data_IF_091476006737
#
_entry.id   IF_091476006737
#
_cell.length_a   1.000
_cell.length_b   1.000
_cell.length_c   1.000
_cell.angle_alpha   90.00
_cell.angle_beta   90.00
_cell.angle_gamma   90.00
#
_symmetry.space_group_name_H-M   'P 1'
#
loop_
_entity.id
_entity.type
_entity.pdbx_description
1 polymer ?
#
# COMPACT_ATOMS: atom_id res chain seq x y z
N UNK A 1 9.81 6.25 -19.97
CA UNK A 1 10.69 6.00 -18.96
C UNK A 1 11.63 6.45 -18.34
N UNK A 2 11.87 7.23 -17.68
CA UNK A 2 13.26 8.42 -17.13
C UNK A 2 13.76 7.57 -16.26
N UNK A 3 15.12 7.34 -16.41
CA UNK A 3 16.23 6.61 -15.57
C UNK A 3 16.49 7.91 -14.22
N UNK A 4 16.22 7.49 -13.25
CA UNK A 4 16.42 8.40 -11.80
C UNK A 4 17.17 7.49 -11.16
N UNK A 5 18.53 8.05 -10.29
CA UNK A 5 18.85 7.71 -9.25
C UNK A 5 18.58 7.00 -8.30
N UNK A 6 17.07 7.22 -7.64
CA UNK A 6 16.40 6.61 -7.21
C UNK A 6 15.94 5.19 -7.34
N UNK A 7 15.77 5.41 -8.80
CA UNK A 7 15.64 3.93 -9.61
C UNK A 7 16.71 2.98 -9.59
N UNK A 8 17.68 3.51 -9.99
CA UNK A 8 19.13 2.86 -9.49
C UNK A 8 19.90 2.17 -8.41
N UNK A 9 19.17 2.93 -7.26
CA UNK A 9 19.58 2.70 -6.00
C UNK A 9 19.30 1.16 -5.16
N UNK A 10 20.45 0.43 -5.08
CA UNK A 10 20.56 -0.81 -4.25
C UNK A 10 19.48 -0.50 -2.86
N UNK A 11 18.66 -1.63 -3.26
CA UNK A 11 18.00 -1.70 -1.92
C UNK A 11 18.34 -2.94 -0.92
N UNK A 12 19.90 -2.31 -0.41
CA UNK A 12 20.38 -3.20 0.52
C UNK A 12 19.69 -4.03 1.72
N UNK A 13 18.50 -3.12 2.08
CA UNK A 13 17.65 -3.75 2.92
C UNK A 13 16.70 -5.08 2.98
N UNK A 14 17.01 -4.67 1.75
CA UNK A 14 16.11 -6.19 0.84
C UNK A 14 16.84 -7.86 0.79
N UNK A 15 18.38 -7.73 1.32
CA UNK A 15 19.11 -8.68 1.06
C UNK A 15 18.93 -9.78 2.51
N UNK A 16 18.29 -9.33 3.53
CA UNK A 16 17.88 -10.40 4.54
C UNK A 16 16.98 -11.79 4.11
N UNK A 17 15.48 -11.03 2.92
CA UNK A 17 14.91 -12.03 2.34
C UNK A 17 15.78 -12.84 1.66
N UNK A 18 16.82 -12.78 1.19
CA UNK A 18 17.20 -13.61 0.15
C UNK A 18 18.80 -14.60 0.65
N UNK A 19 19.39 -13.91 1.87
CA UNK A 19 20.61 -14.61 2.15
C UNK A 19 20.74 -15.69 2.62
N UNK A 20 21.58 -16.54 2.94
CA UNK A 20 21.61 -18.02 3.19
C UNK A 20 21.57 -18.20 4.70
N UNK A 21 20.93 -17.35 5.49
CA UNK A 21 20.79 -17.98 7.06
C UNK A 21 19.33 -16.80 6.94
N UNK A 22 18.26 -17.07 5.87
CA UNK A 22 16.78 -16.32 5.72
C UNK A 22 16.26 -16.53 6.77
N UNK A 23 15.96 -17.63 7.18
CA UNK A 23 14.94 -18.25 8.40
C UNK A 23 15.16 -17.11 9.54
N UNK A 24 16.56 -17.32 9.83
CA UNK A 24 16.61 -16.72 11.00
C UNK A 24 17.20 -15.40 10.91
N UNK A 25 17.04 -14.34 9.83
CA UNK A 25 17.26 -12.76 9.76
C UNK A 25 15.77 -12.62 9.63
N UNK A 26 14.87 -13.46 8.39
CA UNK A 26 13.18 -12.70 8.68
C UNK A 26 12.48 -13.49 10.39
N UNK A 27 12.73 -14.07 10.76
CA UNK A 27 12.46 -14.29 12.41
C UNK A 27 12.57 -13.39 12.81
N UNK A 28 14.16 -12.93 13.11
CA UNK A 28 14.23 -11.64 13.89
C UNK A 28 13.78 -10.46 13.30
N UNK A 29 13.83 -10.16 11.84
CA UNK A 29 13.53 -8.92 11.43
C UNK A 29 11.62 -8.57 11.80
N UNK A 30 10.65 -10.26 11.67
CA UNK A 30 9.43 -10.01 12.27
C UNK A 30 9.38 -9.92 13.75
N UNK A 31 9.81 -10.47 14.91
CA UNK A 31 10.25 -10.15 15.91
C UNK A 31 10.19 -8.70 16.06
N UNK A 32 11.19 -7.81 15.55
CA UNK A 32 10.91 -6.07 15.30
C UNK A 32 9.95 -5.61 15.11
N UNK A 33 9.75 -6.12 14.02
CA UNK A 33 8.38 -5.60 13.20
C UNK A 33 7.31 -5.56 13.86
N UNK A 34 6.43 -6.92 14.77
CA UNK A 34 5.58 -7.25 15.87
C UNK A 34 5.78 -6.12 17.14
N UNK A 35 6.66 -6.10 17.60
CA UNK A 35 6.97 -4.97 18.85
C UNK A 35 6.72 -3.51 18.20
N UNK A 36 7.19 -2.64 16.94
CA UNK A 36 6.81 -1.66 16.54
C UNK A 36 5.38 -1.00 16.32
N UNK A 37 4.57 -2.63 15.94
CA UNK A 37 3.25 -2.17 15.96
C UNK A 37 2.72 -1.81 17.42
N UNK A 38 3.05 -2.66 18.33
CA UNK A 38 3.06 -2.22 19.50
C UNK A 38 3.93 -1.27 20.30
N UNK A 39 4.20 -0.17 19.25
CA UNK A 39 4.88 0.96 19.68
C UNK A 39 6.41 0.53 20.50
N UNK A 40 6.49 -0.46 20.58
CA UNK A 40 7.93 -0.98 21.06
C UNK A 40 8.89 -0.74 20.23
N UNK A 41 9.74 0.41 20.01
CA UNK A 41 10.99 0.92 19.02
C UNK A 41 11.90 0.19 18.92
N UNK A 42 12.39 -0.48 20.23
CA UNK A 42 13.62 -0.40 20.68
C UNK A 42 13.57 -1.96 21.64
N UNK A 43 14.29 -2.73 21.24
CA UNK A 43 14.78 -3.96 21.66
C UNK A 43 16.29 -4.23 21.97
N UNK A 44 16.60 -5.20 23.05
CA UNK A 44 17.72 -5.44 23.18
C UNK A 44 18.33 -7.22 22.91
N UNK A 45 19.35 -7.27 22.49
CA UNK A 45 20.04 -8.56 22.09
C UNK A 45 18.89 -9.68 23.11
N UNK A 46 19.77 -9.62 24.12
CA UNK A 46 19.01 -10.75 24.87
C UNK A 46 17.12 -10.88 24.71
N UNK A 47 16.48 -9.77 24.38
CA UNK A 47 15.23 -9.69 24.55
C UNK A 47 14.71 -10.30 22.63
N UNK A 48 15.48 -10.22 21.74
CA UNK A 48 15.15 -11.04 20.35
C UNK A 48 15.83 -12.27 20.99
N UNK A 49 16.97 -12.58 21.46
CA UNK A 49 17.26 -13.99 21.65
C UNK A 49 16.71 -14.99 22.09
N UNK A 50 15.63 -14.18 23.42
CA UNK A 50 14.54 -15.13 24.14
C UNK A 50 13.10 -15.23 23.38
N UNK A 51 12.86 -14.26 22.07
CA UNK A 51 11.97 -14.65 21.75
C UNK A 51 12.34 -15.46 20.47
N UNK A 52 13.36 -15.64 20.19
CA UNK A 52 13.56 -16.52 18.90
C UNK A 52 13.80 -17.90 20.04
N UNK A 53 14.17 -18.30 20.81
CA UNK A 53 14.19 -19.40 21.31
C UNK A 53 13.37 -19.71 22.35
N UNK A 54 12.11 -19.45 21.75
CA UNK A 54 10.78 -19.99 22.05
C UNK A 54 10.21 -20.65 21.23
N UNK A 55 10.49 -20.71 19.99
CA UNK A 55 10.21 -21.66 18.86
C UNK A 55 10.72 -22.45 18.93
N UNK A 56 10.54 -24.18 18.76
CA UNK A 56 11.27 -25.65 18.66
C UNK A 56 12.24 -25.29 17.62
N UNK A 57 11.94 -24.90 16.48
CA UNK A 57 12.32 -24.68 15.30
C UNK A 57 14.26 -23.90 15.99
N UNK A 58 14.12 -23.24 16.78
CA UNK A 58 15.54 -22.36 17.11
C UNK A 58 16.40 -22.99 18.52
N UNK A 59 15.64 -24.25 18.51
CA UNK A 59 16.24 -24.81 20.00
C UNK A 59 17.93 -24.81 20.29
N UNK A 60 18.53 -24.34 19.07
CA UNK A 60 19.57 -25.28 18.63
C UNK A 60 20.47 -23.37 18.87
N UNK A 61 19.42 -22.63 18.29
CA UNK A 61 19.86 -21.14 18.11
C UNK A 61 20.61 -20.25 19.64
N UNK A 62 22.18 -20.04 19.36
CA UNK A 62 23.21 -19.40 20.21
C UNK A 62 22.85 -18.02 20.79
N UNK A 63 23.12 -17.39 21.87
CA UNK A 63 23.44 -16.32 21.68
C UNK A 63 24.27 -15.04 21.08
N UNK A 64 25.61 -16.03 20.68
CA UNK A 64 26.58 -15.52 19.77
C UNK A 64 26.18 -15.57 18.09
N UNK A 65 25.30 -16.26 17.98
CA UNK A 65 24.60 -16.02 16.43
C UNK A 65 23.54 -15.11 16.12
N UNK A 66 22.57 -14.67 17.37
CA UNK A 66 22.16 -14.00 17.35
C UNK A 66 22.75 -12.40 17.14
N UNK A 67 24.11 -12.41 18.16
CA UNK A 67 25.08 -11.24 18.06
C UNK A 67 25.62 -11.13 16.66
N UNK A 68 25.60 -11.89 15.61
CA UNK A 68 26.27 -12.37 14.63
C UNK A 68 25.23 -11.72 13.73
N UNK A 69 23.73 -11.95 13.69
CA UNK A 69 22.63 -11.87 12.94
C UNK A 69 22.55 -10.52 12.98
N UNK A 70 22.71 -9.92 14.11
CA UNK A 70 22.06 -8.52 14.66
C UNK A 70 23.22 -7.73 14.08
N UNK A 71 23.99 -7.93 13.77
CA UNK A 71 25.23 -7.15 13.20
C UNK A 71 25.27 -7.03 11.56
N UNK A 72 24.81 -8.60 11.10
CA UNK A 72 24.33 -8.35 9.61
C UNK A 72 23.37 -7.35 9.45
N UNK A 73 22.42 -7.55 10.53
CA UNK A 73 20.93 -6.90 9.48
C UNK A 73 21.19 -5.12 10.04
N UNK A 74 22.25 -4.48 10.58
CA UNK A 74 23.26 -3.05 10.75
C UNK A 74 23.83 -3.00 9.40
N UNK A 75 24.71 -3.54 9.34
CA UNK A 75 25.53 -3.77 7.87
C UNK A 75 24.35 -3.94 6.59
N UNK A 76 23.35 -4.56 6.53
CA UNK A 76 22.52 -4.20 5.72
C UNK A 76 21.65 -2.95 5.90
N UNK A 77 21.82 -2.27 6.72
CA UNK A 77 21.05 -1.15 7.47
C UNK A 77 19.54 -1.56 7.22
N UNK A 78 19.45 -2.60 7.90
CA UNK A 78 17.89 -3.02 8.61
C UNK A 78 17.62 -2.85 9.69
N UNK A 79 18.27 -2.53 10.83
CA UNK A 79 18.66 -2.50 11.64
C UNK A 79 19.29 -0.95 12.67
N UNK A 80 19.08 0.32 13.16
CA UNK A 80 19.80 1.13 13.64
C UNK A 80 20.31 0.45 15.19
N UNK A 81 21.42 1.08 15.46
CA UNK A 81 22.21 0.65 16.68
C UNK A 81 22.06 1.97 17.39
N UNK A 82 21.68 2.38 18.70
CA UNK A 82 22.13 2.87 19.79
C UNK A 82 22.48 2.46 21.03
N UNK A 83 24.08 3.23 21.91
CA UNK A 83 24.83 2.93 22.86
C UNK A 83 23.35 3.12 23.93
N UNK A 84 23.02 2.17 25.20
CA UNK A 84 22.19 2.56 25.40
C UNK A 84 23.70 3.38 26.92
N UNK A 85 23.27 4.52 27.16
CA UNK A 85 23.74 5.85 27.91
C UNK A 85 23.22 5.58 29.88
N UNK A 86 22.10 4.52 29.21
CA UNK A 86 21.69 5.32 30.75
C UNK A 86 22.87 4.73 31.83
N UNK A 87 22.86 5.40 33.33
CA UNK A 87 23.60 5.54 34.41
C UNK A 87 24.56 3.91 35.07
N UNK A 88 25.54 3.97 34.20
CA UNK A 88 26.45 2.51 34.58
C UNK A 88 26.86 2.96 35.95
N UNK A 89 26.05 2.16 36.71
CA UNK A 89 26.79 2.31 37.84
C UNK A 89 28.22 1.32 38.64
N UNK A 90 28.76 0.48 37.96
CA UNK A 90 29.72 -0.16 37.89
C UNK A 90 30.29 -0.28 36.92
N UNK A 91 32.11 -0.46 36.78
CA UNK A 91 33.06 -0.25 36.33
C UNK A 91 32.94 -1.41 34.83
N UNK A 92 32.47 -2.59 35.96
CA UNK A 92 32.60 -3.77 34.98
C UNK A 92 31.13 -4.01 33.83
N UNK A 93 29.94 -2.82 34.44
CA UNK A 93 28.58 -2.58 33.12
C UNK A 93 28.95 -1.57 32.33
N UNK A 94 30.26 -0.81 32.51
CA UNK A 94 30.94 0.50 31.78
C UNK A 94 31.36 -0.49 30.37
N UNK A 95 32.50 -1.53 30.99
CA UNK A 95 32.65 -2.14 29.83
C UNK A 95 32.01 -3.53 28.88
N UNK A 96 30.90 -3.47 29.65
CA UNK A 96 29.96 -4.34 28.58
C UNK A 96 29.35 -3.02 28.21
N UNK A 97 29.26 -2.57 26.85
CA UNK A 97 28.61 -1.77 26.41
C UNK A 97 27.28 -2.47 25.57
N UNK A 98 25.66 -2.30 26.00
CA UNK A 98 24.26 -2.43 25.57
C UNK A 98 24.51 -1.68 24.35
N UNK A 99 23.81 -2.54 23.36
CA UNK A 99 23.10 -1.73 22.37
C UNK A 99 21.99 -2.35 22.65
N UNK A 100 21.05 -1.21 22.13
CA UNK A 100 20.03 -1.51 21.66
C UNK A 100 19.20 -1.42 19.85
N UNK A 101 18.22 -2.07 19.35
CA UNK A 101 18.15 -1.93 18.11
C UNK A 101 16.76 -1.84 17.77
N UNK A 102 16.95 -0.98 16.40
CA UNK A 102 15.94 -0.20 15.91
C UNK A 102 15.49 -0.48 14.88
N UNK A 103 14.32 -1.22 13.75
CA UNK A 103 14.17 -1.06 12.59
C UNK A 103 14.53 0.24 12.17
N UNK A 104 14.78 0.29 10.56
CA UNK A 104 15.06 1.41 9.92
C UNK A 104 13.48 1.54 8.81
N UNK A 105 13.23 3.03 8.54
CA UNK A 105 12.17 3.12 8.04
C UNK A 105 12.21 2.26 6.82
N UNK A 106 12.93 1.69 5.56
CA UNK A 106 12.85 0.69 4.87
C UNK A 106 12.63 -0.50 5.09
N UNK A 107 13.17 -1.02 6.05
CA UNK A 107 12.82 -2.38 6.51
C UNK A 107 11.20 -2.41 7.20
N UNK A 108 10.21 -1.47 7.92
CA UNK A 108 9.46 -1.18 8.39
C UNK A 108 8.51 -1.67 7.30
N UNK A 109 8.62 -0.80 5.74
CA UNK A 109 8.05 -1.22 4.63
C UNK A 109 8.14 -2.16 3.89
N UNK A 110 9.46 -3.13 4.10
CA UNK A 110 9.62 -4.29 3.42
C UNK A 110 9.06 -5.09 4.18
N UNK A 111 8.40 -5.29 5.69
CA UNK A 111 7.86 -6.12 6.24
C UNK A 111 6.65 -6.30 5.91
N UNK A 112 6.23 -4.88 6.09
CA UNK A 112 4.54 -4.63 5.69
C UNK A 112 3.91 -5.43 4.12
N UNK A 113 5.09 -4.71 3.12
CA UNK A 113 5.19 -6.35 2.05
C UNK A 113 5.09 -7.50 2.11
N UNK A 114 6.04 -7.70 2.92
CA UNK A 114 6.42 -9.37 2.97
C UNK A 114 4.67 -9.83 4.11
N UNK A 115 4.49 -9.54 4.91
CA UNK A 115 3.41 -9.97 5.30
C UNK A 115 2.09 -9.43 4.33
N UNK A 116 2.24 -9.13 2.87
CA UNK A 116 1.29 -8.56 2.19
C UNK A 116 1.44 -10.03 1.13
N UNK A 117 2.68 -9.93 1.29
CA UNK A 117 2.93 -11.41 0.10
C UNK A 117 2.68 -12.96 0.46
N UNK A 118 2.75 -12.79 2.19
CA UNK A 118 2.68 -14.20 2.96
C UNK A 118 0.82 -14.15 2.52
N UNK A 119 -0.35 -13.37 2.93
CA UNK A 119 -1.55 -13.26 2.85
C UNK A 119 -2.15 -12.84 1.66
N UNK A 120 -1.39 -13.17 0.93
CA UNK A 120 -2.05 -12.64 -0.75
C UNK A 120 -2.82 -13.82 -1.29
N UNK A 121 -3.00 -15.30 -1.32
CA UNK A 121 -4.27 -16.05 -1.26
C UNK A 121 -5.19 -15.91 -0.36
N UNK A 122 -5.14 -15.34 1.22
CA UNK A 122 -6.24 -15.19 1.86
C UNK A 122 -7.37 -13.75 1.85
N UNK A 123 -6.56 -12.95 0.88
CA UNK A 123 -7.52 -11.63 0.95
C UNK A 123 -7.28 -11.50 -0.92
N UNK A 124 -8.46 -12.31 -1.37
CA UNK A 124 -8.98 -12.21 -2.63
C UNK A 124 -9.11 -10.78 -3.02
N UNK A 125 -8.83 -10.08 -4.03
CA UNK A 125 -9.48 -9.17 -4.63
C UNK A 125 -10.76 -9.25 -4.48
N UNK A 126 -10.90 -7.96 -3.97
CA UNK A 126 -13.12 -7.94 -4.61
C UNK A 126 -13.23 -6.55 -5.30
N UNK A 127 -14.16 -6.63 -6.23
CA UNK A 127 -15.20 -5.24 -6.39
C UNK A 127 -15.70 -4.86 -5.92
N UNK A 128 -15.65 -3.70 -5.20
CA UNK A 128 -16.36 -3.53 -4.69
C UNK A 128 -17.33 -2.11 -4.80
N UNK A 129 -18.76 -2.17 -4.87
CA UNK A 129 -19.84 -1.03 -6.08
C UNK A 129 -19.80 0.59 -5.34
N UNK A 130 -19.29 -0.23 -3.76
CA UNK A 130 -19.43 1.52 -2.63
C UNK A 130 -18.80 1.99 -3.08
N UNK A 131 -17.63 1.79 -3.70
CA UNK A 131 -16.71 2.36 -3.25
C UNK A 131 -16.77 3.62 -4.95
N UNK A 132 -17.31 3.16 -6.04
CA UNK A 132 -17.41 4.03 -7.01
C UNK A 132 -18.62 5.24 -6.43
N UNK A 133 -19.33 4.45 -6.15
CA UNK A 133 -20.57 5.51 -5.14
C UNK A 133 -20.12 6.57 -4.57
N UNK A 134 -18.99 6.29 -3.83
CA UNK A 134 -18.33 6.93 -2.57
C UNK A 134 -17.13 8.13 -3.45
N UNK A 135 -16.83 7.58 -4.15
CA UNK A 135 -16.17 8.44 -5.18
C UNK A 135 -17.35 9.24 -6.40
N UNK A 136 -18.35 8.88 -6.50
CA UNK A 136 -19.27 10.12 -7.24
C UNK A 136 -19.82 11.21 -6.29
N UNK A 137 -20.07 10.82 -4.93
CA UNK A 137 -20.45 11.67 -3.98
C UNK A 137 -19.32 12.96 -3.76
N UNK A 138 -18.02 11.70 -3.56
CA UNK A 138 -16.96 12.89 -3.12
C UNK A 138 -16.79 14.18 -4.30
N UNK A 139 -17.22 13.54 -5.87
CA UNK A 139 -16.43 14.25 -6.45
C UNK A 139 -18.16 15.39 -6.95
N UNK A 140 -18.70 15.16 -6.95
CA UNK A 140 -20.24 15.59 -6.74
C UNK A 140 -20.26 17.29 -5.71
N UNK A 141 -18.98 16.79 -4.86
CA UNK A 141 -19.03 17.59 -3.39
C UNK A 141 -17.99 18.38 -4.23
N UNK A 142 -17.50 18.57 -4.75
CA UNK A 142 -15.88 19.00 -5.04
C UNK A 142 -16.36 20.61 -4.94
N UNK A 143 -17.62 21.42 -5.82
CA UNK A 143 -17.52 22.81 -5.86
C UNK A 143 -17.93 23.05 -4.52
N UNK A 144 -18.39 23.05 -3.40
CA UNK A 144 -18.79 22.83 -2.04
C UNK A 144 -17.55 23.13 -1.58
N UNK A 145 -16.39 22.44 -2.00
CA UNK A 145 -15.02 22.39 -1.07
C UNK A 145 -14.44 23.74 -1.21
N UNK A 146 -14.99 25.05 -1.99
CA UNK A 146 -14.33 26.01 -2.70
C UNK A 146 -14.56 27.08 -1.12
N UNK A 147 -15.96 26.58 -0.22
CA UNK A 147 -16.27 27.47 0.73
C UNK A 147 -15.83 27.21 2.26
N UNK A 148 -15.23 25.93 2.19
CA UNK A 148 -15.10 24.71 3.75
C UNK A 148 -13.77 25.55 3.87
N UNK A 149 -13.46 25.14 5.57
CA UNK A 149 -12.35 25.20 5.92
C UNK A 149 -11.17 24.19 5.15
N UNK A 150 -9.96 24.52 5.62
CA UNK A 150 -8.65 23.95 5.54
C UNK A 150 -8.37 22.75 5.80
N UNK A 151 -9.76 22.02 6.62
CA UNK A 151 -9.11 20.71 7.45
C UNK A 151 -9.92 19.83 6.43
N UNK A 152 -11.62 20.29 6.04
CA UNK A 152 -12.15 19.82 5.86
C UNK A 152 -12.11 19.26 4.23
N UNK A 153 -11.69 20.96 3.82
CA UNK A 153 -10.92 20.45 2.57
C UNK A 153 -9.80 19.26 2.03
N UNK A 154 -8.54 19.04 3.07
CA UNK A 154 -7.64 18.01 3.16
C UNK A 154 -7.97 16.94 3.51
N UNK A 155 -9.16 16.82 4.23
CA UNK A 155 -9.66 15.54 4.90
C UNK A 155 -10.48 14.84 3.24
N UNK A 156 -11.69 15.73 2.98
CA UNK A 156 -11.92 15.22 1.74
C UNK A 156 -11.42 14.36 0.64
N UNK A 157 -10.29 15.02 -0.04
CA UNK A 157 -9.31 15.42 -0.50
C UNK A 157 -8.92 14.13 -0.79
N UNK A 158 -8.29 13.60 0.86
CA UNK A 158 -8.14 12.39 0.97
C UNK A 158 -8.72 11.27 0.87
N UNK A 159 -10.12 11.25 1.01
CA UNK A 159 -10.72 10.14 1.32
C UNK A 159 -11.30 9.69 0.04
N UNK A 160 -11.07 10.93 -1.12
CA UNK A 160 -11.36 10.64 -2.08
C UNK A 160 -10.34 9.87 -3.12
N UNK A 161 -9.13 10.47 -2.61
CA UNK A 161 -7.96 9.59 -3.10
C UNK A 161 -7.82 8.32 -2.83
N UNK A 162 -7.80 7.95 -1.45
CA UNK A 162 -7.82 7.06 -1.18
C UNK A 162 -9.34 5.78 -1.43
N UNK A 163 -10.11 5.91 -2.07
CA UNK A 163 -11.34 5.52 -2.94
C UNK A 163 -10.72 4.96 -4.16
N UNK A 164 -9.77 6.08 -4.43
CA UNK A 164 -9.79 6.16 -6.50
C UNK A 164 -8.60 4.93 -6.32
N UNK A 165 -7.74 5.50 -4.86
CA UNK A 165 -6.03 3.68 -5.26
C UNK A 165 -6.95 2.72 -5.06
N UNK A 166 -7.59 2.60 -4.17
CA UNK A 166 -8.37 1.73 -3.72
C UNK A 166 -9.15 0.77 -4.76
N UNK A 167 -10.11 1.63 -5.35
CA UNK A 167 -10.64 1.21 -6.53
C UNK A 167 -9.80 0.58 -7.56
N UNK A 168 -8.84 1.32 -8.06
CA UNK A 168 -7.93 0.97 -8.73
C UNK A 168 -7.08 -0.55 -8.86
N UNK A 169 -6.65 -0.37 -7.44
CA UNK A 169 -5.70 -1.34 -6.91
C UNK A 169 -6.97 -2.95 -7.15
N UNK A 170 -7.81 -2.79 -6.85
CA UNK A 170 -9.03 -3.82 -6.35
C UNK A 170 -9.89 -4.43 -7.67
N UNK A 171 -9.40 -3.36 -8.68
CA UNK A 171 -9.79 -3.96 -10.18
C UNK A 171 -8.62 -4.72 -11.01
N UNK A 172 -7.55 -3.95 -10.82
CA UNK A 172 -6.63 -4.76 -11.36
C UNK A 172 -5.79 -5.99 -11.03
N UNK A 173 -6.02 -5.91 -9.50
CA UNK A 173 -5.78 -7.44 -8.95
C UNK A 173 -7.20 -8.45 -9.09
N UNK A 174 -8.33 -7.91 -9.20
CA UNK A 174 -9.14 -8.67 -9.40
C UNK A 174 -9.14 -9.38 -11.24
N UNK A 175 -9.14 -8.52 -11.71
CA UNK A 175 -8.92 -8.87 -13.26
C UNK A 175 -7.58 -9.76 -13.50
N UNK A 176 -6.67 -9.38 -12.79
CA UNK A 176 -5.53 -10.91 -12.74
C UNK A 176 -5.46 -11.68 -12.37
N UNK A 177 -6.46 -11.84 -11.82
CA UNK A 177 -6.64 -13.11 -10.61
C UNK A 177 -7.70 -13.91 -11.76
N UNK A 178 -8.53 -13.18 -12.13
CA UNK A 178 -9.31 -13.82 -12.96
C UNK A 178 -9.13 -14.35 -14.26
N UNK A 179 -7.73 -13.98 -14.75
CA UNK A 179 -6.99 -14.14 -16.28
C UNK A 179 -6.07 -15.06 -15.92
N UNK A 180 -5.07 -15.46 -14.54
CA UNK A 180 -4.74 -16.19 -13.81
C UNK A 180 -4.60 -18.24 -14.81
N UNK A 181 -3.73 -18.83 -14.81
CA UNK A 181 -3.73 -20.05 -15.09
C UNK A 181 -4.87 -20.62 -14.57
N UNK A 182 -4.19 -20.40 -13.16
CA UNK A 182 -5.08 -21.12 -11.63
C UNK A 182 -6.79 -21.02 -11.84
N UNK A 183 -6.85 -19.91 -12.34
CA UNK A 183 -8.45 -19.25 -12.79
C UNK A 183 -8.89 -19.85 -13.90
N UNK A 184 -8.37 -19.87 -15.06
CA UNK A 184 -8.31 -20.92 -16.37
C UNK A 184 -8.18 -22.66 -16.04
N UNK A 185 -7.81 -23.03 -14.97
CA UNK A 185 -7.59 -24.44 -15.02
C UNK A 185 -8.64 -24.99 -13.53
N UNK A 186 -9.49 -24.17 -12.68
CA UNK A 186 -10.46 -24.26 -11.78
C UNK A 186 -11.82 -24.18 -12.60
N UNK A 187 -11.95 -23.20 -14.41
CA UNK A 187 -12.90 -22.99 -14.84
C UNK A 187 -13.30 -24.29 -15.28
N UNK A 188 -12.73 -25.20 -15.58
CA UNK A 188 -13.00 -26.50 -16.08
C UNK A 188 -13.16 -27.21 -15.13
N UNK A 189 -13.19 -27.00 -13.81
CA UNK A 189 -13.61 -28.11 -12.56
C UNK A 189 -15.14 -28.24 -12.63
N UNK A 190 -16.08 -29.35 -12.23
CA UNK A 190 -17.36 -29.57 -11.84
C UNK A 190 -17.41 -28.38 -10.36
N UNK A 191 -16.67 -28.54 -9.72
CA UNK A 191 -16.79 -26.86 -8.41
C UNK A 191 -17.25 -25.77 -8.58
N UNK A 192 -16.65 -25.73 -10.18
CA UNK A 192 -17.26 -24.27 -10.63
C UNK A 192 -18.34 -24.21 -11.83
N UNK A 193 -18.98 -24.92 -11.80
CA UNK A 193 -20.12 -25.25 -12.05
C UNK A 193 -20.93 -24.44 -11.36
N UNK A 194 -21.13 -24.80 -9.80
CA UNK A 194 -21.75 -24.52 -8.95
C UNK A 194 -21.89 -23.22 -8.48
N UNK A 195 -20.10 -22.69 -8.49
CA UNK A 195 -19.66 -21.13 -8.06
C UNK A 195 -20.32 -20.16 -9.38
N UNK A 196 -20.25 -20.49 -10.66
CA UNK A 196 -20.41 -20.02 -11.98
C UNK A 196 -21.64 -18.85 -12.47
N UNK A 197 -22.74 -18.89 -11.85
CA UNK A 197 -23.89 -18.64 -11.43
C UNK A 197 -23.65 -16.98 -10.88
N UNK A 198 -23.13 -17.45 -9.58
CA UNK A 198 -23.12 -16.80 -8.53
C UNK A 198 -21.93 -15.32 -8.73
N UNK A 199 -20.67 -15.72 -9.46
CA UNK A 199 -19.68 -14.92 -9.82
C UNK A 199 -20.01 -13.98 -11.16
N UNK A 200 -21.02 -14.93 -12.20
CA UNK A 200 -21.24 -13.33 -13.25
C UNK A 200 -22.51 -12.71 -12.63
N UNK A 201 -23.41 -13.48 -11.85
CA UNK A 201 -24.06 -12.25 -10.65
C UNK A 201 -23.35 -11.13 -10.64
N UNK A 202 -22.38 -11.11 -9.44
CA UNK A 202 -21.41 -10.39 -9.01
C UNK A 202 -20.82 -10.09 -9.92
N UNK A 203 -20.17 -10.09 -11.00
CA UNK A 203 -19.80 -9.65 -11.98
C UNK A 203 -20.75 -8.32 -13.05
N UNK A 204 -22.05 -8.92 -13.17
CA UNK A 204 -23.20 -7.94 -13.75
C UNK A 204 -23.47 -7.12 -12.64
N UNK A 205 -23.42 -7.18 -11.57
CA UNK A 205 -24.26 -6.02 -10.37
C UNK A 205 -22.94 -5.76 -10.23
N UNK A 206 -21.70 -5.58 -10.26
CA UNK A 206 -20.30 -4.62 -10.44
C UNK A 206 -20.78 -3.68 -12.16
N UNK A 207 -20.86 -4.32 -12.74
CA UNK A 207 -21.13 -3.40 -14.06
C UNK A 207 -22.37 -2.61 -13.91
N UNK A 208 -22.88 -2.63 -13.68
CA UNK A 208 -24.46 -2.29 -13.25
C UNK A 208 -24.39 -0.55 -12.23
N UNK A 209 -23.24 -1.07 -10.86
CA UNK A 209 -22.35 -0.05 -10.45
C UNK A 209 -21.70 0.56 -11.56
N UNK A 210 -20.98 0.40 -12.29
CA UNK A 210 -20.29 1.11 -12.94
C UNK A 210 -20.90 1.85 -13.93
N UNK A 211 -21.88 1.45 -14.76
CA UNK A 211 -22.45 2.11 -15.41
C UNK A 211 -23.39 3.55 -14.74
N UNK A 212 -23.88 3.18 -13.53
CA UNK A 212 -24.59 4.32 -13.08
C UNK A 212 -23.98 5.41 -12.58
N UNK A 213 -22.58 5.10 -11.88
CA UNK A 213 -21.70 5.79 -11.30
C UNK A 213 -21.00 6.92 -12.13
N UNK A 214 -20.47 6.03 -13.43
CA UNK A 214 -19.38 7.02 -14.15
C UNK A 214 -19.51 8.10 -14.56
N UNK A 215 -21.16 8.01 -15.30
CA UNK A 215 -21.59 9.10 -16.55
C UNK A 215 -21.40 10.24 -15.29
N UNK A 216 -22.35 10.12 -14.03
CA UNK A 216 -22.67 11.19 -13.17
C UNK A 216 -20.90 11.73 -13.08
N UNK A 217 -20.19 10.74 -12.66
CA UNK A 217 -19.07 11.62 -12.32
C UNK A 217 -17.71 12.18 -13.71
N UNK A 218 -18.29 11.45 -14.68
CA UNK A 218 -17.80 12.17 -16.12
C UNK A 218 -18.55 13.49 -16.43
N UNK A 219 -19.46 14.03 -16.21
CA UNK A 219 -20.75 15.06 -16.28
C UNK A 219 -20.05 15.87 -15.20
N UNK A 220 -19.97 15.74 -13.59
CA UNK A 220 -19.44 16.46 -12.55
C UNK A 220 -18.21 17.01 -13.11
N UNK A 221 -17.41 16.08 -13.37
CA UNK A 221 -15.70 16.55 -13.82
C UNK A 221 -15.54 17.49 -15.07
N UNK A 222 -16.37 17.05 -15.90
CA UNK A 222 -16.34 17.95 -17.08
C UNK A 222 -16.71 19.51 -16.55
N UNK A 223 -17.86 19.63 -15.76
CA UNK A 223 -18.20 20.63 -15.48
C UNK A 223 -17.61 21.63 -14.49
N UNK A 224 -16.21 21.03 -13.54
CA UNK A 224 -15.29 21.65 -12.99
C UNK A 224 -15.04 22.86 -13.52
N UNK A 225 -15.34 24.13 -13.07
CA UNK A 225 -14.65 25.47 -13.45
C UNK A 225 -13.14 25.16 -12.91
N UNK A 226 -12.34 25.95 -13.80
CA UNK A 226 -10.89 26.20 -13.57
C UNK A 226 -10.90 26.94 -12.24
N UNK A 227 -11.49 27.95 -11.94
CA UNK A 227 -11.53 29.24 -11.11
C UNK A 227 -11.91 27.75 -9.21
N UNK A 228 -12.45 27.03 -9.33
CA UNK A 228 -12.94 25.87 -8.23
C UNK A 228 -11.95 25.24 -8.50
N UNK A 229 -11.19 24.95 -9.23
CA UNK A 229 -10.15 24.12 -9.05
C UNK A 229 -9.01 24.41 -8.67
N UNK A 230 -8.65 25.69 -8.74
CA UNK A 230 -7.28 26.26 -8.27
C UNK A 230 -7.23 26.20 -6.96
N UNK A 231 -8.83 27.55 -6.11
CA UNK A 231 -9.01 27.53 -4.98
C UNK A 231 -8.94 26.24 -4.06
N UNK A 232 -9.63 25.21 -4.82
CA UNK A 232 -9.42 23.77 -3.38
C UNK A 232 -7.99 23.14 -3.70
N UNK A 233 -7.29 23.44 -4.97
CA UNK A 233 -5.99 23.00 -4.96
C UNK A 233 -4.60 24.07 -4.10
N UNK A 234 -4.95 25.45 -3.88
CA UNK A 234 -4.57 26.12 -2.99
C UNK A 234 -4.54 25.64 -1.51
N UNK A 235 -6.14 25.21 -1.12
CA UNK A 235 -6.50 25.04 -0.07
C UNK A 235 -5.33 23.81 0.69
N UNK A 236 -5.49 22.57 -0.30
CA UNK A 236 -4.84 21.35 0.04
C UNK A 236 -3.29 21.71 0.27
N UNK A 237 -2.69 22.53 -0.65
CA UNK A 237 -1.47 22.88 -0.64
C UNK A 237 -1.49 23.58 0.53
N UNK A 238 -1.91 24.64 0.65
CA UNK A 238 -1.56 25.41 2.24
C UNK A 238 -1.77 24.51 3.40
N UNK A 239 -2.56 23.21 3.56
CA UNK A 239 -2.64 22.40 4.86
C UNK A 239 -1.85 21.80 4.72
N UNK A 240 -0.86 20.83 3.63
CA UNK A 240 0.52 20.18 3.41
C UNK A 240 1.20 21.09 4.02
N UNK A 241 1.55 21.98 3.71
CA UNK A 241 2.25 23.07 4.08
C UNK A 241 2.45 23.24 5.84
N UNK A 242 1.22 22.85 6.47
CA UNK A 242 0.91 23.37 7.97
C UNK A 242 1.65 22.19 8.30
N UNK A 243 1.80 21.00 7.82
CA UNK A 243 2.11 19.17 8.89
C UNK A 243 3.73 19.28 8.51
N UNK A 244 3.87 19.41 9.93
CA UNK A 244 5.85 19.72 10.66
C UNK A 244 6.09 18.29 9.65
N UNK A 245 7.04 18.02 9.35
CA UNK A 245 7.98 17.08 8.65
C UNK A 245 9.20 17.14 9.52
N UNK A 246 10.01 16.19 9.96
CA UNK A 246 11.05 16.09 10.61
C UNK A 246 12.30 16.11 9.54
N UNK A 247 12.37 15.73 8.65
CA UNK A 247 13.62 14.75 7.61
C UNK A 247 13.41 15.11 6.41
N UNK A 248 12.40 15.97 5.73
CA UNK A 248 12.22 16.78 4.54
C UNK A 248 11.23 17.87 4.31
N UNK A 249 12.37 18.98 3.78
CA UNK A 249 11.93 19.86 2.95
C UNK A 249 10.99 19.88 1.90
N UNK A 250 9.79 19.83 2.34
CA UNK A 250 8.84 19.72 0.87
C UNK A 250 8.14 21.32 0.32
N UNK A 251 8.67 21.34 -0.62
CA UNK A 251 8.92 22.82 -1.36
C UNK A 251 7.26 22.84 -1.88
N UNK A 252 6.69 23.93 -2.49
CA UNK A 252 5.23 24.29 -2.45
C UNK A 252 4.94 23.72 -4.04
N UNK A 253 5.72 23.96 -4.98
CA UNK A 253 6.18 23.41 -6.22
C UNK A 253 5.76 21.83 -6.10
N UNK A 254 6.23 21.32 -5.33
CA UNK A 254 6.50 20.04 -5.61
C UNK A 254 4.87 19.18 -5.12
N UNK A 255 3.95 20.35 -3.78
CA UNK A 255 2.67 19.81 -3.72
C UNK A 255 1.73 20.04 -4.28
N UNK A 256 2.09 21.32 -5.00
CA UNK A 256 1.01 21.44 -6.41
C UNK A 256 1.35 20.95 -7.40
N UNK A 257 2.33 20.31 -7.92
CA UNK A 257 2.68 19.38 -8.53
C UNK A 257 1.84 17.89 -8.77
N UNK A 258 2.17 17.17 -7.31
CA UNK A 258 1.37 16.40 -7.25
C UNK A 258 0.08 16.20 -6.68
N UNK A 259 -0.67 17.38 -6.17
CA UNK A 259 -1.85 17.45 -6.07
C UNK A 259 -2.63 17.94 -7.42
N UNK A 260 -2.21 17.90 -8.44
CA UNK A 260 -2.56 18.44 -9.83
C UNK A 260 -2.28 17.05 -10.28
N UNK A 261 -1.38 16.05 -10.10
CA UNK A 261 -1.12 15.11 -10.73
C UNK A 261 -1.84 13.94 -10.74
N UNK A 262 -2.35 14.08 -8.89
CA UNK A 262 -3.76 13.09 -8.42
C UNK A 262 -4.63 13.39 -9.02
N UNK A 263 -5.36 15.15 -8.86
CA UNK A 263 -6.41 14.94 -9.77
C UNK A 263 -6.87 14.43 -11.52
N UNK A 264 -5.49 14.98 -11.58
CA UNK A 264 -5.32 14.30 -12.91
C UNK A 264 -5.40 13.10 -13.45
N UNK A 265 -4.93 12.07 -12.52
CA UNK A 265 -5.27 10.64 -12.84
C UNK A 265 -6.71 10.03 -12.29
N UNK A 266 -7.31 10.77 -11.86
CA UNK A 266 -9.31 10.79 -11.20
C UNK A 266 -9.55 11.24 -12.33
N UNK A 267 -9.08 12.32 -13.14
CA UNK A 267 -10.31 12.68 -14.34
C UNK A 267 -9.98 11.91 -15.85
N UNK A 268 -8.22 11.60 -16.01
CA UNK A 268 -8.10 10.48 -17.02
C UNK A 268 -8.89 9.20 -17.01
N UNK A 269 -9.17 8.43 -15.73
CA UNK A 269 -9.90 7.59 -15.66
C UNK A 269 -11.42 7.40 -15.97
N UNK A 270 -11.66 9.17 -15.57
CA UNK A 270 -13.32 8.46 -15.62
C UNK A 270 -13.88 9.17 -16.74
N UNK A 271 -13.01 10.15 -17.33
CA UNK A 271 -13.14 11.30 -18.71
C UNK A 271 -12.29 10.89 -20.13
N UNK A 272 -12.88 10.55 -20.79
CA UNK A 272 -12.36 10.04 -22.43
C UNK A 272 -11.99 11.95 -22.60
N UNK A 273 -10.88 11.37 -23.56
CA UNK A 273 -10.00 12.68 -23.90
C UNK A 273 -9.77 12.18 -26.08
N UNK A 274 -9.87 13.00 -26.83
CA UNK A 274 -9.08 13.02 -28.19
C UNK A 274 -9.62 11.65 -28.57
N UNK A 275 -10.58 11.22 -28.10
CA UNK A 275 -11.19 9.74 -28.98
C UNK A 275 -10.52 8.15 -28.45
N UNK A 276 -9.90 8.57 -27.38
CA UNK A 276 -9.52 7.52 -26.90
C UNK A 276 -10.58 6.54 -25.52
N UNK A 277 -10.82 5.59 -25.34
CA UNK A 277 -11.55 5.26 -24.55
C UNK A 277 -10.94 5.66 -23.01
N UNK A 278 -11.45 5.87 -22.02
CA UNK A 278 -11.37 5.94 -20.34
C UNK A 278 -11.22 4.45 -20.15
N UNK A 279 -10.30 4.54 -18.41
CA UNK A 279 -9.85 3.00 -18.08
C UNK A 279 -11.34 2.33 -17.71
N UNK A 280 -12.48 3.26 -17.42
CA UNK A 280 -13.84 3.54 -16.86
C UNK A 280 -14.23 2.26 -17.84
N UNK A 281 -14.19 2.38 -19.32
CA UNK A 281 -14.68 2.08 -20.37
C UNK A 281 -14.13 0.73 -20.60
N UNK A 282 -12.46 0.44 -20.64
CA UNK A 282 -11.69 -0.77 -20.50
C UNK A 282 -12.21 -1.99 -19.74
N UNK A 283 -12.43 -1.02 -18.23
CA UNK A 283 -12.77 -2.01 -17.16
C UNK A 283 -14.28 -2.50 -17.67
N UNK A 284 -15.35 -1.68 -18.37
CA UNK A 284 -16.99 -2.31 -18.81
C UNK A 284 -16.39 -3.48 -19.54
N UNK A 285 -15.52 -3.08 -20.80
CA UNK A 285 -15.04 -3.90 -21.21
C UNK A 285 -14.62 -5.57 -21.35
N UNK A 286 -13.55 -4.72 -20.79
CA UNK A 286 -12.60 -6.27 -19.60
C UNK A 286 -13.61 -7.39 -18.99
N UNK A 287 -14.53 -6.52 -18.00
CA UNK A 287 -15.52 -7.03 -17.58
C UNK A 287 -16.27 -8.38 -17.88
N UNK A 288 -17.20 -7.25 -19.08
CA UNK A 288 -18.10 -7.87 -19.94
C UNK A 288 -17.03 -9.75 -20.73
N UNK A 289 -16.41 -9.52 -21.36
CA UNK A 289 -15.17 -10.35 -21.79
C UNK A 289 -14.96 -12.02 -20.65
N UNK A 290 -14.53 -11.54 -19.93
CA UNK A 290 -14.46 -12.69 -18.28
C UNK A 290 -15.84 -12.84 -18.40
N UNK A 291 -16.68 -12.46 -18.60
CA UNK A 291 -18.72 -12.93 -18.63
C UNK A 291 -18.58 -14.07 -19.64
N UNK A 292 -18.38 -13.48 -20.50
CA UNK A 292 -18.77 -14.01 -22.01
C UNK A 292 -17.70 -15.07 -21.84
N UNK A 293 -16.57 -15.52 -21.23
CA UNK A 293 -15.52 -16.33 -21.29
C UNK A 293 -16.14 -17.28 -20.28
N UNK A 294 -16.63 -17.14 -18.98
CA UNK A 294 -16.93 -17.68 -18.07
C UNK A 294 -18.42 -18.77 -18.44
N UNK A 295 -19.44 -17.97 -19.20
CA UNK A 295 -20.18 -18.33 -19.81
C UNK A 295 -19.88 -19.72 -20.83
N UNK A 296 -18.93 -19.22 -21.82
CA UNK A 296 -18.31 -20.53 -22.47
C UNK A 296 -18.45 -21.76 -22.02
N UNK A 297 -17.68 -21.82 -20.72
CA UNK A 297 -17.46 -23.01 -19.87
C UNK A 297 -18.42 -23.89 -19.21
N UNK A 298 -19.94 -23.82 -20.23
CA UNK A 298 -20.93 -24.33 -19.62
C UNK A 298 -21.36 -25.67 -20.47
#
# INVERSE_FOLDING_TARGET
>A
MQVTDKLTKALTEAKYLNADNVSRYRCIMRIFFENYEKLRYWLYQEEVYAQMVQDPFFAEYKLEQCQQDLAMLVEWKNLNTIQDTRKVSSIEEFKNKKFRYQMSEYSVEIERLVLRLENLFIEGASLEPTLLERIRINISRFPQMVDEDLNKVYTWWNDLNNDFVRLNQNYQDYIRDLNSVKAEEMMHTKEFLVFKDRLVEYLRNFIKGLQRNVGVIEEDLRTLEDGNKQQVFEKIVQYEMLIPRMDVEVSRELLEEKTKGRFQSIYEWFVSSNGEENEAGKLFDATNEIIRRITRYA
#
